data_IF_262751785394
#
_entry.id   IF_262751785394
#
_cell.length_a   1.000
_cell.length_b   1.000
_cell.length_c   1.000
_cell.angle_alpha   90.00
_cell.angle_beta   90.00
_cell.angle_gamma   90.00
#
_symmetry.space_group_name_H-M   'P 1'
#
loop_
_entity.id
_entity.type
_entity.pdbx_description
1 polymer ?
#
# COMPACT_ATOMS: atom_id res chain seq x y z
N UNK A 1 -13.90 13.97 2.82
CA UNK A 1 -12.67 14.08 3.02
C UNK A 1 -11.98 15.42 2.84
N UNK A 2 -12.00 16.16 3.58
CA UNK A 2 -11.24 17.63 3.51
C UNK A 2 -9.77 17.30 3.52
N UNK A 3 -8.88 15.92 3.52
CA UNK A 3 -7.44 15.73 4.18
C UNK A 3 -6.85 15.22 2.30
N UNK A 4 -7.44 14.49 1.79
CA UNK A 4 -7.19 14.31 0.14
C UNK A 4 -7.03 15.46 -0.32
N UNK A 5 -6.14 15.51 -1.20
CA UNK A 5 -5.76 16.81 -2.49
C UNK A 5 -7.21 16.41 -3.00
N UNK A 6 -7.37 17.80 -4.02
CA UNK A 6 -8.25 17.90 -4.92
C UNK A 6 -8.05 16.97 -6.43
N UNK A 7 -8.88 16.62 -6.86
CA UNK A 7 -8.74 15.47 -8.06
C UNK A 7 -7.82 16.05 -8.90
N UNK A 8 -6.81 15.22 -9.67
CA UNK A 8 -6.28 15.80 -10.84
C UNK A 8 -5.06 17.16 -10.01
N UNK A 9 -4.96 17.26 -9.04
CA UNK A 9 -4.20 18.46 -8.36
C UNK A 9 -2.61 17.94 -8.34
N UNK A 10 -1.48 18.91 -8.70
CA UNK A 10 -0.31 18.95 -8.32
C UNK A 10 0.25 18.00 -7.12
N UNK A 11 -0.67 18.38 -6.00
CA UNK A 11 -0.11 17.98 -4.71
C UNK A 11 -0.14 16.23 -4.99
N UNK A 12 -0.40 15.66 -5.37
CA UNK A 12 -0.76 13.90 -5.48
C UNK A 12 0.52 13.52 -6.11
N UNK A 13 1.28 14.34 -6.92
CA UNK A 13 2.89 13.96 -7.03
C UNK A 13 3.81 13.60 -5.57
N UNK A 14 3.58 15.00 -4.82
CA UNK A 14 4.17 14.65 -3.31
C UNK A 14 4.02 13.71 -2.75
N UNK A 15 2.69 13.58 -2.93
CA UNK A 15 2.13 12.10 -1.88
C UNK A 15 2.23 10.70 -2.43
N UNK A 16 2.73 10.65 -3.88
CA UNK A 16 3.12 9.49 -4.30
C UNK A 16 4.70 9.37 -3.90
N UNK A 17 5.31 10.53 -3.97
CA UNK A 17 6.87 10.61 -3.79
C UNK A 17 6.98 10.05 -2.32
N UNK A 18 5.94 10.74 -1.47
CA UNK A 18 6.04 10.41 0.31
C UNK A 18 5.77 8.86 0.46
N UNK A 19 4.80 8.49 -0.17
CA UNK A 19 4.26 7.18 0.03
C UNK A 19 4.92 6.35 -0.24
N UNK A 20 5.79 6.48 -1.83
CA UNK A 20 6.79 5.24 -1.98
C UNK A 20 7.85 5.19 -1.28
N UNK A 21 8.49 6.33 -0.37
CA UNK A 21 9.93 6.24 0.17
C UNK A 21 8.92 5.77 1.49
N UNK A 22 7.87 6.12 2.23
CA UNK A 22 7.34 5.22 3.61
C UNK A 22 7.20 3.92 3.21
N UNK A 23 6.64 3.34 2.56
CA UNK A 23 6.50 2.13 1.89
C UNK A 23 7.95 1.20 1.14
N UNK A 24 8.97 2.15 0.93
CA UNK A 24 9.91 1.90 0.36
C UNK A 24 11.06 1.10 1.89
N UNK A 25 11.11 2.19 2.92
CA UNK A 25 11.43 2.38 4.43
C UNK A 25 11.25 1.08 4.82
N UNK A 26 9.82 0.34 5.11
CA UNK A 26 9.31 -0.66 5.62
C UNK A 26 9.94 -2.04 4.98
N UNK A 27 10.44 -1.87 3.81
CA UNK A 27 10.70 -3.86 3.47
C UNK A 27 12.36 -3.65 3.83
N UNK A 28 13.30 -2.90 4.08
CA UNK A 28 14.12 -2.63 4.31
C UNK A 28 14.84 -2.89 5.95
N UNK A 29 13.55 -2.22 6.71
CA UNK A 29 12.96 -2.09 8.61
C UNK A 29 13.38 -3.64 8.40
N UNK A 30 11.88 -4.10 7.98
CA UNK A 30 11.94 -5.60 8.14
C UNK A 30 13.18 -6.70 8.01
N UNK A 31 13.25 -6.61 6.79
CA UNK A 31 14.63 -7.32 6.02
C UNK A 31 15.65 -7.86 6.60
N UNK A 32 16.03 -6.82 7.13
CA UNK A 32 17.82 -6.29 7.29
C UNK A 32 17.60 -5.66 8.91
N UNK A 33 16.93 -4.97 9.69
CA UNK A 33 17.18 -4.35 10.62
C UNK A 33 16.53 -5.44 11.55
N UNK A 34 15.11 -6.02 11.47
CA UNK A 34 14.47 -6.29 12.47
C UNK A 34 14.75 -7.95 12.32
N UNK A 35 14.59 -8.92 11.02
CA UNK A 35 15.15 -9.82 10.84
C UNK A 35 17.44 -10.05 10.57
N UNK A 36 17.73 -9.30 10.92
CA UNK A 36 19.32 -9.07 11.18
C UNK A 36 19.92 -9.86 9.82
N UNK A 37 19.00 -9.99 8.02
CA UNK A 37 19.52 -10.04 6.76
C UNK A 37 20.94 -9.42 6.51
N UNK A 38 22.01 -10.03 6.09
CA UNK A 38 22.84 -9.20 5.27
C UNK A 38 21.87 -8.35 3.92
N UNK A 39 22.98 -7.57 3.91
CA UNK A 39 22.37 -5.95 3.34
C UNK A 39 22.81 -6.38 1.73
N UNK A 40 21.69 -6.56 0.57
CA UNK A 40 22.15 -6.45 -0.06
C UNK A 40 21.12 -5.40 -1.55
N UNK A 41 22.08 -4.87 -1.82
CA UNK A 41 22.13 -3.54 -3.06
C UNK A 41 20.86 -4.06 -3.72
N UNK A 42 20.85 -5.03 -4.08
CA UNK A 42 19.95 -5.55 -5.42
C UNK A 42 18.60 -5.40 -5.32
N UNK A 43 18.72 -6.28 -3.61
CA UNK A 43 17.78 -6.31 -3.28
C UNK A 43 16.49 -4.74 -2.77
N UNK A 44 17.46 -3.88 -2.48
CA UNK A 44 16.79 -2.95 -1.77
C UNK A 44 16.22 -2.03 -3.04
N UNK A 45 17.15 -1.99 -4.28
CA UNK A 45 16.26 -1.81 -5.17
C UNK A 45 15.17 -2.47 -5.88
N UNK A 46 15.29 -3.36 -5.65
CA UNK A 46 13.75 -4.06 -5.92
C UNK A 46 13.00 -3.83 -5.19
N UNK A 47 13.01 -3.62 -3.69
CA UNK A 47 11.77 -2.90 -3.14
C UNK A 47 11.77 -1.41 -3.43
N UNK A 48 12.81 -0.87 -3.89
CA UNK A 48 12.58 0.66 -4.21
C UNK A 48 11.09 0.77 -5.45
N UNK A 49 11.67 -0.28 -6.33
CA UNK A 49 10.74 0.00 -7.87
C UNK A 49 9.18 -0.85 -7.41
N UNK A 50 9.39 -1.78 -6.56
CA UNK A 50 7.72 -2.64 -5.62
C UNK A 50 7.08 -1.16 -4.94
N UNK A 51 7.82 -0.36 -4.11
CA UNK A 51 7.51 0.77 -3.80
C UNK A 51 6.81 1.78 -4.32
N UNK A 52 7.33 2.39 -5.84
CA UNK A 52 6.95 2.98 -6.28
C UNK A 52 6.05 2.51 -7.78
N UNK A 53 5.92 1.17 -7.94
CA UNK A 53 4.68 0.80 -8.38
C UNK A 53 3.62 0.79 -7.89
N UNK A 54 3.49 0.85 -6.44
CA UNK A 54 2.08 0.17 -5.40
C UNK A 54 1.92 1.86 -5.27
N UNK A 55 2.81 2.43 -5.09
CA UNK A 55 2.61 4.04 -4.69
C UNK A 55 2.14 4.27 -5.89
N UNK A 56 2.64 4.46 -7.05
CA UNK A 56 2.06 5.04 -8.27
C UNK A 56 0.53 4.78 -8.57
N UNK A 57 -0.11 3.35 -8.77
CA UNK A 57 -1.19 2.69 -8.69
C UNK A 57 -2.08 3.46 -8.06
N UNK A 58 -1.92 3.39 -6.48
CA UNK A 58 -2.94 3.74 -5.78
C UNK A 58 -2.74 5.30 -5.42
N UNK A 59 -1.90 6.56 -5.49
CA UNK A 59 -2.38 7.72 -5.82
C UNK A 59 -2.43 8.20 -7.16
N UNK A 60 -2.29 7.12 -8.49
CA UNK A 60 -2.51 7.82 -9.47
C UNK A 60 -4.06 7.60 -9.56
N UNK A 61 -4.63 6.35 -9.00
CA UNK A 61 -6.17 5.97 -8.64
C UNK A 61 -6.96 7.21 -8.22
N UNK A 62 -6.31 7.39 -7.25
CA UNK A 62 -6.61 8.46 -5.77
C UNK A 62 -6.63 9.87 -6.92
N UNK A 63 -5.39 10.23 -7.48
CA UNK A 63 -5.62 11.75 -8.76
C UNK A 63 -6.71 11.73 -9.22
N UNK A 64 -7.13 10.61 -9.77
CA UNK A 64 -8.20 10.54 -11.18
C UNK A 64 -9.67 10.62 -10.03
N UNK A 65 -9.66 10.83 -8.46
CA UNK A 65 -11.01 11.12 -8.46
C UNK A 65 -11.07 9.75 -7.31
N UNK A 66 -10.66 8.70 -7.50
CA UNK A 66 -11.26 7.50 -6.42
C UNK A 66 -10.33 7.32 -4.72
N UNK A 67 -11.24 8.38 -4.30
CA UNK A 67 -10.99 8.78 -3.05
C UNK A 67 -11.57 7.15 -2.04
N UNK A 68 -12.55 6.83 -2.07
CA UNK A 68 -12.69 5.25 -1.21
C UNK A 68 -11.84 4.55 -1.65
N UNK A 69 -11.44 4.06 -2.60
CA UNK A 69 -10.69 3.30 -3.60
C UNK A 69 -9.16 2.97 -2.96
N UNK A 70 -8.42 5.00 -2.55
CA UNK A 70 -7.19 5.04 -2.10
C UNK A 70 -7.45 5.00 -0.40
N UNK A 71 -8.47 5.62 0.23
CA UNK A 71 -8.48 4.94 1.41
C UNK A 71 -8.61 3.36 2.61
N UNK A 72 -9.18 2.57 1.11
CA UNK A 72 -9.13 1.31 1.54
C UNK A 72 -8.10 0.42 1.35
N UNK A 73 -7.44 0.81 -0.15
CA UNK A 73 -5.97 0.37 -0.39
C UNK A 73 -5.05 0.86 0.96
N UNK A 74 -5.07 2.08 1.17
CA UNK A 74 -4.20 2.41 2.20
C UNK A 74 -4.13 1.73 3.65
N UNK A 75 -5.56 1.31 4.21
CA UNK A 75 -6.09 0.87 5.08
C UNK A 75 -5.60 -0.32 4.87
N UNK A 76 -5.30 -1.32 3.46
CA UNK A 76 -5.24 -2.66 3.18
C UNK A 76 -3.68 -2.83 3.40
N UNK A 77 -2.96 -1.47 2.96
CA UNK A 77 -1.80 -1.76 3.16
C UNK A 77 -1.06 -1.58 4.66
N UNK A 78 -1.53 -0.64 5.50
CA UNK A 78 -0.93 -0.37 6.76
C UNK A 78 -1.54 -1.48 7.76
N UNK A 79 -2.81 -2.25 7.52
CA UNK A 79 -3.21 -3.48 8.40
C UNK A 79 -2.03 -4.66 7.97
N UNK A 80 -1.54 -4.55 6.27
CA UNK A 80 -0.53 -5.77 6.14
C UNK A 80 0.77 -5.39 6.29
N UNK A 81 0.85 -4.23 6.50
CA UNK A 81 2.25 -3.70 7.51
C UNK A 81 2.71 -4.19 8.81
N UNK A 82 1.49 -4.15 9.15
CA UNK A 82 1.73 -4.56 10.51
C UNK A 82 1.41 -5.38 11.02
N UNK A 83 0.95 -6.45 10.22
CA UNK A 83 0.77 -8.06 10.16
C UNK A 83 2.74 -8.65 9.67
N UNK A 84 2.81 -8.16 8.65
CA UNK A 84 4.27 -8.16 8.42
C UNK A 84 5.51 -7.91 9.32
N UNK A 85 5.34 -6.94 10.04
CA UNK A 85 6.20 -6.56 11.33
C UNK A 85 5.93 -7.62 12.12
N UNK A 86 4.83 -8.06 12.58
CA UNK A 86 4.11 -8.59 13.53
C UNK A 86 4.66 -10.40 12.94
N UNK A 87 4.45 -10.65 12.18
CA UNK A 87 5.47 -12.13 11.76
C UNK A 87 6.57 -12.17 12.43
N UNK A 88 7.55 -10.98 12.29
CA UNK A 88 8.82 -11.27 12.60
C UNK A 88 8.96 -11.91 14.17
N UNK A 89 8.56 -11.90 15.20
CA UNK A 89 7.76 -12.15 16.40
C UNK A 89 7.63 -13.49 16.35
N UNK A 90 7.37 -13.98 15.74
CA UNK A 90 6.37 -15.79 15.42
C UNK A 90 7.79 -16.24 15.45
N UNK A 91 8.17 -17.14 16.31
CA UNK A 91 9.40 -18.56 15.86
C UNK A 91 8.23 -19.20 14.86
N UNK A 92 8.84 -19.00 13.43
CA UNK A 92 8.63 -19.64 11.97
C UNK A 92 9.38 -20.10 11.42
N UNK A 93 10.33 -20.82 11.83
CA UNK A 93 11.67 -21.54 11.48
C UNK A 93 12.38 -21.06 10.58
N UNK A 94 12.49 -19.68 10.32
CA UNK A 94 12.76 -18.93 9.20
C UNK A 94 11.77 -19.01 7.74
N UNK A 95 10.55 -18.96 8.10
CA UNK A 95 9.42 -18.63 7.24
C UNK A 95 8.97 -17.19 7.63
N UNK A 96 9.21 -16.63 8.43
CA UNK A 96 8.86 -15.08 8.63
C UNK A 96 8.92 -14.33 7.85
N UNK A 97 10.31 -13.93 7.13
CA UNK A 97 10.17 -13.27 6.11
C UNK A 97 9.02 -13.47 4.93
N UNK A 98 8.88 -14.72 4.30
CA UNK A 98 7.84 -15.00 3.33
C UNK A 98 6.62 -14.54 4.23
N UNK A 99 6.16 -15.32 5.30
CA UNK A 99 4.88 -15.60 5.82
C UNK A 99 4.64 -13.75 6.02
N UNK A 100 5.39 -12.88 6.36
CA UNK A 100 5.54 -11.58 6.57
C UNK A 100 5.37 -11.16 5.31
N UNK A 101 5.32 -11.28 4.33
CA UNK A 101 5.33 -10.73 3.00
C UNK A 101 4.21 -11.28 2.14
N UNK A 102 4.20 -12.39 2.45
CA UNK A 102 2.41 -13.32 1.96
C UNK A 102 1.09 -12.07 2.83
N UNK A 103 1.25 -12.19 4.07
CA UNK A 103 0.00 -11.44 4.50
C UNK A 103 0.06 -10.01 4.14
N UNK A 104 1.33 -9.16 3.93
CA UNK A 104 1.27 -7.98 3.65
C UNK A 104 0.75 -7.65 2.23
N UNK A 105 1.36 -8.55 1.22
CA UNK A 105 0.35 -8.81 0.02
C UNK A 105 -1.27 -9.00 -0.24
N UNK A 106 -1.33 -10.01 1.02
CA UNK A 106 -2.86 -9.86 1.41
C UNK A 106 -4.09 -9.27 1.53
N UNK A 107 -3.17 -8.37 2.63
CA UNK A 107 -4.41 -7.52 3.23
C UNK A 107 -3.94 -6.33 1.83
N UNK A 108 -2.70 -5.92 1.22
CA UNK A 108 -2.67 -4.98 0.16
C UNK A 108 -4.10 -5.18 -0.83
N UNK A 109 -3.98 -6.24 -1.20
CA UNK A 109 -4.78 -6.83 -2.52
C UNK A 109 -6.14 -6.13 -1.98
N UNK A 110 -6.44 -7.17 -0.87
CA UNK A 110 -8.03 -7.26 0.03
C UNK A 110 -8.23 -5.59 -0.18
N UNK A 111 -7.38 -5.07 0.36
CA UNK A 111 -7.97 -3.32 0.95
C UNK A 111 -8.04 -2.64 -0.35
N UNK A 112 -7.38 -2.76 -1.49
CA UNK A 112 -7.56 -2.43 -2.79
C UNK A 112 -8.89 -3.04 -3.47
N UNK A 113 -9.37 -4.27 -3.35
CA UNK A 113 -10.24 -5.05 -4.08
C UNK A 113 -11.31 -4.36 -3.30
N UNK A 114 -11.56 -3.89 -1.60
CA UNK A 114 -12.61 -3.23 -1.00
C UNK A 114 -13.09 -2.01 -1.54
N UNK A 115 -12.04 -1.58 -1.65
CA UNK A 115 -11.78 -0.22 -2.16
C UNK A 115 -12.67 0.28 -3.55
N UNK A 116 -11.68 -0.60 -4.46
CA UNK A 116 -12.45 -0.52 -5.94
C UNK A 116 -14.13 -1.14 -5.55
N UNK A 117 -14.47 -1.80 -4.81
CA UNK A 117 -15.87 -2.04 -4.66
C UNK A 117 -16.88 -1.17 -4.73
N UNK A 118 -16.20 -0.18 -3.55
CA UNK A 118 -16.57 0.76 -2.15
C UNK A 118 -16.73 1.87 -3.31
N UNK A 119 -15.65 2.23 -4.45
CA UNK A 119 -15.66 2.81 -4.97
C UNK A 119 -16.87 2.90 -6.42
N UNK A 120 -16.86 1.78 -7.10
CA UNK A 120 -17.78 1.32 -7.43
C UNK A 120 -19.52 1.43 -7.40
N UNK A 121 -19.66 0.86 -6.42
CA UNK A 121 -20.57 0.82 -5.32
C UNK A 121 -21.51 2.34 -5.07
N UNK A 122 -20.45 3.30 -4.88
CA UNK A 122 -20.74 4.78 -4.38
C UNK A 122 -21.35 5.50 -6.29
N UNK A 123 -20.39 4.93 -7.35
CA UNK A 123 -20.29 5.67 -8.55
C UNK A 123 -21.89 5.20 -9.61
N UNK A 124 -22.31 3.87 -9.20
CA UNK A 124 -23.70 3.28 -9.36
C UNK A 124 -24.43 4.20 -9.12
N UNK A 125 -24.29 4.37 -7.52
CA UNK A 125 -25.35 4.90 -6.58
C UNK A 125 -26.20 6.50 -7.55
N UNK A 126 -24.37 7.35 -7.95
CA UNK A 126 -24.63 8.64 -7.62
C UNK A 126 -25.18 8.90 -8.99
N UNK A 127 -24.96 7.59 -10.38
CA UNK A 127 -25.42 7.94 -11.43
C UNK A 127 -27.23 7.21 -10.79
N UNK A 128 -27.77 6.34 -10.42
CA UNK A 128 -28.80 5.81 -10.53
C UNK A 128 -29.61 7.39 -9.51
N UNK A 129 -29.28 7.70 -8.82
CA UNK A 129 -29.94 9.30 -8.61
C UNK A 129 -30.10 10.35 -8.92
N UNK A 130 -29.24 10.50 -10.30
CA UNK A 130 -29.38 11.47 -11.14
C UNK A 130 -30.09 11.37 -12.29
N UNK A 131 -30.50 10.00 -12.51
CA UNK A 131 -31.66 9.46 -13.82
C UNK A 131 -32.89 9.68 -12.81
#
# INVERSE_FOLDING_TARGET
MKFLPAAKSKSWFLWMTVYAILLWLLFPLHRFVMLAQEMDATLLLRFALFSVVVAGIVNTLGWLGARLLWVFSTAGIIIGAAFMLGYTYQEMSGWEDLAGFLAFSLFSCAGFALGLLAEGIRLLYKRASKS
#
